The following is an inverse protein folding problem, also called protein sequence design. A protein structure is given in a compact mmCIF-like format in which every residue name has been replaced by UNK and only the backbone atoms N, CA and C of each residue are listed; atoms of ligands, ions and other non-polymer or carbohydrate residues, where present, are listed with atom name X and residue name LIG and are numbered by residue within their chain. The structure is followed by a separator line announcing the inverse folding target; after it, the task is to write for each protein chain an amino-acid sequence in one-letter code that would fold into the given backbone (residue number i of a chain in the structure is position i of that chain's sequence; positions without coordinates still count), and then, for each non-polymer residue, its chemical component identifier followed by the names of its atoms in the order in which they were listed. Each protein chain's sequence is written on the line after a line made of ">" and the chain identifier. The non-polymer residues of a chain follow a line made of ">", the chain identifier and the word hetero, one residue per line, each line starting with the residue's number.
data_IF_751902839167
#
_entry.id   IF_751902839167
#
_cell.length_a   1.000
_cell.length_b   1.000
_cell.length_c   1.000
_cell.angle_alpha   90.00
_cell.angle_beta   90.00
_cell.angle_gamma   90.00
#
_symmetry.space_group_name_H-M   'P 1'
#
loop_
_entity.id
_entity.type
_entity.pdbx_description
1 polymer ?
#
# COMPACT_ATOMS: atom_id res chain seq x y z
N UNK A 1 7.90 -5.84 9.46
CA UNK A 1 7.65 -6.43 10.37
C UNK A 1 7.59 -8.01 10.21
N UNK A 2 8.16 -8.40 10.88
CA UNK A 2 8.54 -9.74 10.66
C UNK A 2 7.74 -10.71 11.60
N UNK A 3 6.66 -10.89 11.66
CA UNK A 3 5.85 -11.78 12.61
C UNK A 3 4.54 -12.16 12.26
N UNK A 4 4.30 -13.08 11.90
CA UNK A 4 2.96 -13.73 11.75
C UNK A 4 1.85 -13.85 12.76
N UNK A 5 0.46 -13.16 12.40
CA UNK A 5 -0.41 -12.65 13.89
C UNK A 5 -1.38 -13.72 13.62
N UNK A 6 -1.85 -14.66 14.12
CA UNK A 6 -2.79 -15.54 13.58
C UNK A 6 -4.20 -15.73 13.38
N UNK A 7 -4.50 -14.14 12.97
CA UNK A 7 -6.20 -13.93 13.46
C UNK A 7 -6.39 -12.78 12.17
N UNK A 8 -5.01 -11.84 11.85
CA UNK A 8 -5.10 -10.49 10.69
C UNK A 8 -3.96 -11.11 9.67
N UNK A 9 -4.90 -11.62 8.83
CA UNK A 9 -4.52 -12.33 7.55
C UNK A 9 -3.82 -10.21 6.88
N UNK A 10 -2.90 -10.33 6.59
CA UNK A 10 -2.49 -9.22 5.66
C UNK A 10 -3.41 -8.81 4.84
N UNK A 11 -4.45 -7.87 4.32
CA UNK A 11 -4.94 -7.92 3.53
C UNK A 11 -4.91 -7.73 2.21
N UNK A 12 -3.53 -8.23 1.80
CA UNK A 12 -2.69 -7.72 0.68
C UNK A 12 -2.17 -6.61 0.58
N UNK A 13 -1.03 -6.43 -0.35
CA UNK A 13 -0.95 -5.49 -0.99
C UNK A 13 -1.83 -4.28 -1.74
N UNK A 14 -2.90 -4.82 -2.28
CA UNK A 14 -3.84 -4.72 -2.90
C UNK A 14 -4.77 -3.61 -2.45
N UNK A 15 -5.27 -4.09 -1.10
CA UNK A 15 -6.51 -3.46 -0.20
C UNK A 15 -5.72 -2.55 0.33
N UNK A 16 -4.63 -2.58 0.90
CA UNK A 16 -3.66 -1.62 1.12
C UNK A 16 -3.48 0.14 0.24
N UNK A 17 -3.41 -0.02 -1.10
CA UNK A 17 -3.22 0.47 -2.16
C UNK A 17 -4.57 0.91 -2.31
N UNK A 18 -5.47 0.50 -2.27
CA UNK A 18 -6.96 0.61 -2.12
C UNK A 18 -7.38 1.91 -1.15
N UNK A 19 -7.28 1.63 0.23
CA UNK A 19 -6.97 2.67 1.10
C UNK A 19 -6.35 4.26 1.16
N UNK A 20 -4.97 3.52 0.53
CA UNK A 20 -4.04 5.06 0.51
C UNK A 20 -4.48 5.57 -0.41
N UNK A 21 -5.20 5.05 -1.63
CA UNK A 21 -6.27 5.77 -3.30
C UNK A 21 -7.27 6.78 -2.78
N UNK A 22 -7.59 5.36 -1.82
CA UNK A 22 -9.12 6.24 -1.24
C UNK A 22 -8.79 7.75 -0.57
N UNK A 23 -7.87 7.47 -0.12
CA UNK A 23 -7.64 8.78 1.11
C UNK A 23 -6.94 9.58 1.03
N UNK A 24 -6.32 9.93 -0.59
CA UNK A 24 -5.32 10.10 -1.04
C UNK A 24 -5.75 11.61 -1.16
N UNK A 25 -5.23 12.85 -0.76
CA UNK A 25 -5.42 14.39 -0.71
C UNK A 25 -6.44 14.26 0.38
N UNK A 26 -6.40 13.59 1.31
CA UNK A 26 -7.51 14.03 2.70
C UNK A 26 -6.40 13.65 3.60
N UNK A 27 -6.16 12.41 3.67
CA UNK A 27 -4.84 12.04 5.22
C UNK A 27 -3.72 11.48 4.46
N UNK A 28 -3.48 11.57 3.02
CA UNK A 28 -2.12 11.26 2.78
C UNK A 28 -2.05 12.15 1.56
N UNK A 29 -0.63 12.46 1.35
CA UNK A 29 -0.39 13.58 0.35
C UNK A 29 -0.67 12.96 -0.90
N UNK A 30 -1.24 13.59 -1.93
CA UNK A 30 -1.11 12.79 -3.43
C UNK A 30 -0.03 12.77 -4.18
N UNK A 31 0.95 13.55 -3.87
CA UNK A 31 2.42 12.85 -4.66
C UNK A 31 3.35 11.65 -3.98
N UNK A 32 2.73 11.53 -2.48
CA UNK A 32 3.32 10.40 -2.06
C UNK A 32 2.56 8.92 -2.20
N UNK A 33 1.46 9.48 -2.53
CA UNK A 33 0.37 7.99 -2.68
C UNK A 33 1.22 7.54 -4.18
N UNK A 34 0.71 8.86 -4.83
CA UNK A 34 1.34 8.77 -6.66
C UNK A 34 2.96 7.60 -6.54
N UNK A 35 3.82 8.30 -5.90
CA UNK A 35 5.38 8.27 -5.16
C UNK A 35 4.85 6.53 -5.24
N UNK A 36 4.26 5.93 -3.89
CA UNK A 36 4.07 4.72 -3.86
C UNK A 36 3.41 3.69 -4.99
N UNK A 37 2.68 4.32 -5.29
CA UNK A 37 1.37 3.44 -6.71
C UNK A 37 1.88 3.05 -7.77
N UNK A 38 3.21 4.31 -7.85
CA UNK A 38 3.92 3.85 -9.06
C UNK A 38 5.52 3.03 -8.59
N UNK A 39 5.90 2.91 -7.54
CA UNK A 39 6.64 2.27 -7.25
C UNK A 39 6.22 1.16 -7.18
N UNK A 40 5.32 0.16 -6.67
CA UNK A 40 4.35 -1.09 -6.89
C UNK A 40 3.94 -1.31 -8.12
N UNK A 41 3.85 -0.20 -9.13
CA UNK A 41 3.51 -0.49 -10.06
C UNK A 41 4.98 -1.14 -11.70
N UNK A 42 5.60 0.04 -11.47
CA UNK A 42 6.60 0.14 -12.05
C UNK A 42 8.32 -1.04 -11.62
N UNK A 43 8.06 -1.02 -10.52
CA UNK A 43 9.13 -1.92 -9.90
C UNK A 43 8.23 -3.03 -9.52
N UNK A 44 8.55 -3.93 -10.46
CA UNK A 44 8.33 -5.66 -9.88
C UNK A 44 9.45 -5.54 -7.93
N UNK A 45 8.23 -5.45 -7.23
CA UNK A 45 8.48 -4.82 -5.93
C UNK A 45 8.82 -6.44 -5.64
N UNK A 46 9.95 -7.56 -5.60
CA UNK A 46 9.85 -8.74 -4.96
C UNK A 46 10.14 -8.94 -3.71
N UNK A 47 9.40 -9.75 -3.18
CA UNK A 47 9.85 -9.57 -1.27
C UNK A 47 11.04 -10.31 -1.28
#
# INVERSE_FOLDING_TARGET
>A
MSSHRPYRPALGIDAALEEITQKKGILYDSEVVDACIKLFEEKRFKF
#
